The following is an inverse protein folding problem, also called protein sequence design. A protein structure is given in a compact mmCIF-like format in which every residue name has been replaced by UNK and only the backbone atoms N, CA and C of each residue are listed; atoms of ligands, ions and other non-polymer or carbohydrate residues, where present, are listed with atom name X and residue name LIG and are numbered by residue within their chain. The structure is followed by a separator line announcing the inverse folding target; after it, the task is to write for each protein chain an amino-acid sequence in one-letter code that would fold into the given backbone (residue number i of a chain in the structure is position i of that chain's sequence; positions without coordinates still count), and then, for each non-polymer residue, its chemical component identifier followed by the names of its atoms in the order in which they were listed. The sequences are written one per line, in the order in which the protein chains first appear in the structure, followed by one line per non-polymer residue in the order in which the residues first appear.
data_IF_915329378201
#
_entry.id   IF_915329378201
#
_cell.length_a   1.000
_cell.length_b   1.000
_cell.length_c   1.000
_cell.angle_alpha   90.00
_cell.angle_beta   90.00
_cell.angle_gamma   90.00
#
_symmetry.space_group_name_H-M   'P 1'
#
loop_
_entity.id
_entity.type
_entity.pdbx_description
1 polymer ?
#
# COMPACT_ATOMS: atom_id res chain seq x y z
N UNK A 1 -10.62 -42.89 -53.30
CA UNK A 1 -10.54 -41.26 -53.65
C UNK A 1 -11.29 -41.19 -51.98
N UNK A 2 -10.72 -40.24 -50.83
CA UNK A 2 -11.60 -39.69 -49.85
C UNK A 2 -10.45 -38.75 -49.21
N UNK A 3 -11.29 -37.31 -49.71
CA UNK A 3 -10.99 -36.32 -49.67
C UNK A 3 -10.72 -35.61 -47.88
N UNK A 4 -9.52 -35.19 -47.53
CA UNK A 4 -9.43 -34.81 -46.45
C UNK A 4 -9.02 -33.53 -46.30
N UNK A 5 -9.75 -32.32 -45.87
CA UNK A 5 -9.76 -31.46 -45.57
C UNK A 5 -8.65 -30.70 -45.00
N UNK A 6 -7.75 -29.45 -45.14
CA UNK A 6 -7.09 -28.95 -44.00
C UNK A 6 -7.70 -28.07 -43.37
N UNK A 7 -7.58 -27.87 -42.15
CA UNK A 7 -7.80 -26.77 -41.14
C UNK A 7 -7.75 -26.96 -39.91
N UNK A 8 -6.73 -27.52 -39.45
CA UNK A 8 -6.35 -27.63 -37.95
C UNK A 8 -4.67 -27.30 -37.33
N UNK A 9 -4.57 -25.67 -37.32
CA UNK A 9 -3.40 -25.35 -37.00
C UNK A 9 -2.82 -25.64 -35.68
N UNK A 10 -1.54 -26.51 -35.86
CA UNK A 10 -0.87 -26.95 -34.80
C UNK A 10 -0.32 -26.21 -33.82
N UNK A 11 -0.53 -24.53 -33.65
CA UNK A 11 0.17 -24.20 -32.33
C UNK A 11 -1.10 -23.45 -31.44
N UNK A 12 -2.11 -24.11 -30.96
CA UNK A 12 -2.23 -24.00 -29.40
C UNK A 12 -0.83 -23.83 -28.23
N UNK A 13 -0.09 -23.06 -28.28
CA UNK A 13 1.00 -23.11 -27.29
C UNK A 13 0.28 -22.64 -25.89
N UNK A 14 -0.49 -23.09 -25.28
CA UNK A 14 -0.95 -23.29 -24.04
C UNK A 14 0.48 -22.63 -23.17
N UNK A 15 0.63 -21.49 -22.95
CA UNK A 15 1.35 -20.62 -22.03
C UNK A 15 0.98 -21.31 -20.72
N UNK A 16 1.39 -22.87 -20.19
CA UNK A 16 1.23 -23.39 -19.01
C UNK A 16 2.23 -21.90 -17.66
N UNK A 17 1.75 -21.34 -17.50
CA UNK A 17 3.07 -20.84 -16.54
C UNK A 17 3.02 -21.94 -15.54
N UNK A 18 4.54 -22.30 -15.71
CA UNK A 18 5.41 -23.01 -14.68
C UNK A 18 5.17 -22.13 -13.47
N UNK A 19 3.66 -22.30 -12.42
CA UNK A 19 3.83 -22.01 -10.67
C UNK A 19 5.62 -22.35 -10.18
N UNK A 20 6.44 -21.17 -10.34
CA UNK A 20 7.67 -21.99 -9.21
C UNK A 20 7.07 -22.47 -8.75
N UNK A 21 7.69 -24.00 -8.16
CA UNK A 21 7.07 -24.75 -6.95
C UNK A 21 7.86 -23.51 -5.51
N UNK A 22 6.92 -23.26 -5.12
CA UNK A 22 7.71 -21.83 -4.20
C UNK A 22 8.16 -22.74 -2.93
N UNK A 23 9.59 -23.00 -2.96
CA UNK A 23 10.52 -23.39 -1.90
C UNK A 23 10.03 -22.85 -0.93
N UNK A 24 9.72 -23.16 0.71
CA UNK A 24 8.94 -22.09 1.51
C UNK A 24 9.74 -21.20 1.80
N UNK A 25 9.10 -19.84 2.26
CA UNK A 25 10.00 -18.66 2.63
C UNK A 25 11.66 -18.90 3.11
N UNK A 26 11.12 -19.61 4.11
CA UNK A 26 13.04 -20.30 4.74
C UNK A 26 14.06 -20.82 3.83
N UNK A 27 13.54 -21.48 3.31
CA UNK A 27 14.73 -22.17 1.77
C UNK A 27 14.41 -20.76 0.65
N UNK A 28 14.76 -19.98 0.55
CA UNK A 28 15.06 -18.44 -0.40
C UNK A 28 16.77 -18.38 0.42
N UNK A 29 17.39 -18.31 -0.75
CA UNK A 29 18.72 -17.71 -0.38
C UNK A 29 19.21 -17.13 0.77
N UNK A 30 20.10 -17.16 1.53
CA UNK A 30 20.60 -16.19 2.63
C UNK A 30 20.89 -15.39 1.88
N UNK A 31 21.47 -14.97 0.45
CA UNK A 31 21.44 -13.67 -0.30
C UNK A 31 20.39 -12.90 -0.28
N UNK A 32 18.87 -13.41 0.10
CA UNK A 32 18.17 -12.96 -0.66
C UNK A 32 17.39 -11.83 0.54
N UNK A 33 17.71 -11.98 1.71
CA UNK A 33 17.28 -11.29 3.15
C UNK A 33 18.48 -10.33 3.52
N UNK A 34 17.21 -9.30 3.32
CA UNK A 34 18.16 -8.20 3.07
C UNK A 34 17.87 -7.37 5.20
N UNK A 35 18.96 -7.55 5.56
CA UNK A 35 19.01 -7.96 7.01
C UNK A 35 18.39 -7.02 7.57
N UNK A 36 18.72 -5.58 6.75
CA UNK A 36 17.81 -3.76 7.15
C UNK A 36 16.06 -3.90 6.93
N UNK A 37 15.95 -4.55 5.78
CA UNK A 37 14.33 -4.89 5.56
C UNK A 37 14.26 -5.62 6.50
N UNK A 38 14.76 -6.51 7.35
CA UNK A 38 14.41 -7.77 8.05
C UNK A 38 13.66 -6.84 9.39
N UNK A 39 15.22 -6.37 9.68
CA UNK A 39 14.86 -5.40 11.12
C UNK A 39 13.38 -4.50 11.12
N UNK A 40 13.42 -3.36 9.79
CA UNK A 40 12.65 -2.71 9.76
C UNK A 40 10.95 -3.10 9.38
N UNK A 41 10.58 -4.33 8.71
CA UNK A 41 10.21 -4.86 9.20
C UNK A 41 9.00 -5.16 10.78
N UNK A 42 10.05 -5.96 10.92
CA UNK A 42 9.45 -6.37 12.81
C UNK A 42 9.44 -4.98 13.34
N UNK A 43 9.91 -3.95 13.62
CA UNK A 43 9.69 -2.50 14.08
C UNK A 43 8.48 -2.05 13.45
N UNK A 44 8.47 -2.23 12.02
CA UNK A 44 6.63 -1.31 11.56
C UNK A 44 5.80 -2.91 12.46
N UNK A 45 5.80 -3.94 12.58
CA UNK A 45 5.11 -4.87 13.01
C UNK A 45 4.69 -4.50 14.70
N UNK A 46 5.71 -3.95 14.98
CA UNK A 46 5.28 -3.21 16.09
C UNK A 46 4.60 -1.79 16.31
N UNK A 47 5.27 -1.03 15.69
CA UNK A 47 4.27 0.56 15.14
C UNK A 47 3.16 0.13 15.19
N UNK A 48 2.47 -0.54 13.82
CA UNK A 48 1.55 -0.67 13.35
C UNK A 48 0.32 -1.31 14.23
N UNK A 49 0.95 -2.11 15.39
CA UNK A 49 0.16 -2.24 17.08
C UNK A 49 -0.19 -1.39 17.46
N UNK A 50 0.86 -0.29 17.58
CA UNK A 50 0.55 0.92 18.88
C UNK A 50 -0.68 1.77 17.75
N UNK A 51 -0.12 2.47 16.91
CA UNK A 51 -0.95 3.04 16.07
C UNK A 51 -2.62 2.55 15.86
N UNK A 52 -2.66 1.49 15.71
CA UNK A 52 -3.95 0.47 15.81
C UNK A 52 -4.61 1.24 17.05
N UNK A 53 -3.87 1.07 17.96
CA UNK A 53 -4.49 0.84 19.50
C UNK A 53 -4.46 2.79 19.73
N UNK A 54 -4.14 3.48 19.50
CA UNK A 54 -4.03 4.76 19.21
C UNK A 54 -5.46 5.65 18.85
N UNK A 55 -5.36 5.19 17.39
CA UNK A 55 -6.49 5.36 16.89
C UNK A 55 -7.87 5.05 17.49
N UNK A 56 -7.66 3.57 18.35
CA UNK A 56 -9.18 2.98 18.83
C UNK A 56 -9.54 3.75 19.76
N UNK A 57 -8.55 4.23 21.01
CA UNK A 57 -8.50 5.50 22.23
C UNK A 57 -9.14 6.76 21.02
N UNK A 58 -8.48 6.92 20.41
CA UNK A 58 -9.24 8.72 19.96
C UNK A 58 -10.86 8.31 18.94
N UNK A 59 -11.03 7.19 18.92
CA UNK A 59 -12.56 7.22 18.55
C UNK A 59 -13.31 7.03 19.30
N UNK A 60 -13.23 7.09 20.75
CA UNK A 60 -14.00 7.35 21.79
C UNK A 60 -13.44 8.82 22.66
N UNK A 61 -14.74 9.50 23.08
CA UNK A 61 -15.00 10.76 23.61
C UNK A 61 -13.51 10.82 24.70
N UNK A 62 -13.57 10.48 25.48
CA UNK A 62 -12.47 10.73 26.30
C UNK A 62 -11.40 9.78 25.85
N UNK A 63 -11.33 9.50 25.31
CA UNK A 63 -9.60 8.48 24.52
C UNK A 63 -9.28 7.69 25.49
N UNK A 64 -10.28 6.79 26.59
CA UNK A 64 -10.06 6.30 27.54
C UNK A 64 -10.95 4.87 27.30
N UNK A 65 -10.24 3.55 27.20
CA UNK A 65 -11.24 2.36 26.77
C UNK A 65 -10.84 1.06 28.50
N UNK A 66 -11.98 0.53 28.51
CA UNK A 66 -11.36 -0.97 29.33
C UNK A 66 -10.46 -1.56 28.25
N UNK A 67 -9.47 -2.57 29.16
CA UNK A 67 -8.94 -3.52 28.98
C UNK A 67 -9.67 -4.18 28.14
N UNK A 68 -10.83 -4.79 28.45
CA UNK A 68 -11.53 -6.00 28.35
C UNK A 68 -12.76 -5.73 26.87
N UNK A 69 -12.37 -4.01 26.60
CA UNK A 69 -13.17 -3.66 25.23
C UNK A 69 -11.82 -4.11 23.86
N UNK A 70 -10.75 -3.57 25.00
CA UNK A 70 -9.52 -3.99 23.63
C UNK A 70 -9.22 -5.22 23.46
N UNK A 71 -9.32 -6.34 24.21
CA UNK A 71 -9.42 -7.51 24.07
C UNK A 71 -9.90 -8.02 22.70
N UNK A 72 -11.44 -7.37 22.44
CA UNK A 72 -12.58 -7.79 21.30
C UNK A 72 -11.73 -7.75 20.15
N UNK A 73 -10.85 -6.61 19.55
CA UNK A 73 -10.09 -5.68 19.07
C UNK A 73 -8.61 -6.70 18.98
N UNK A 74 -7.84 -8.27 19.39
CA UNK A 74 -7.27 -8.86 19.74
C UNK A 74 -6.86 -9.61 18.35
N UNK A 75 -7.76 -9.74 17.17
CA UNK A 75 -7.69 -10.59 16.08
C UNK A 75 -6.66 -9.16 15.21
N UNK A 76 -7.46 -7.92 15.00
CA UNK A 76 -6.87 -7.18 14.21
C UNK A 76 -4.95 -6.85 14.64
N UNK A 77 -4.88 -6.54 15.59
CA UNK A 77 -3.95 -6.17 16.97
C UNK A 77 -2.82 -7.44 16.38
N UNK A 78 -3.02 -8.43 15.75
CA UNK A 78 -2.68 -9.53 15.38
C UNK A 78 -1.38 -10.02 16.74
N UNK A 79 -1.77 -10.14 17.81
CA UNK A 79 -1.73 -10.53 19.20
C UNK A 79 -1.83 -11.72 19.51
N UNK A 80 -1.11 -12.69 19.13
CA UNK A 80 -1.26 -14.34 19.61
C UNK A 80 -1.36 -14.80 20.53
N UNK A 81 -2.52 -15.38 21.19
CA UNK A 81 -2.07 -16.17 21.98
C UNK A 81 -0.83 -16.97 22.90
N UNK A 82 0.02 -16.80 23.85
CA UNK A 82 -0.93 -16.33 25.21
C UNK A 82 -0.50 -14.98 25.66
N UNK A 83 -0.12 -14.11 25.00
CA UNK A 83 0.23 -12.86 25.14
C UNK A 83 -1.03 -12.02 25.74
N UNK A 84 -0.90 -10.93 26.76
CA UNK A 84 -1.76 -10.33 27.02
C UNK A 84 -2.09 -8.90 26.21
N UNK A 85 -2.92 -8.12 26.26
CA UNK A 85 -2.96 -6.78 26.00
C UNK A 85 -2.65 -5.66 26.67
N UNK A 86 -2.83 -6.37 28.30
CA UNK A 86 -2.65 -5.55 29.16
C UNK A 86 -0.64 -5.61 29.31
N UNK A 87 -0.41 -6.66 29.04
CA UNK A 87 1.21 -6.55 28.65
C UNK A 87 2.24 -6.16 27.68
N UNK A 88 1.51 -5.98 26.74
CA UNK A 88 1.62 -5.08 25.74
C UNK A 88 1.28 -3.78 25.67
N UNK A 89 0.68 -3.25 26.23
CA UNK A 89 0.32 -1.51 27.11
C UNK A 89 1.57 -1.20 27.90
N UNK A 90 2.09 -2.18 29.01
CA UNK A 90 3.15 -2.18 29.41
C UNK A 90 4.27 -1.73 28.84
N UNK A 91 4.65 -2.65 27.97
CA UNK A 91 5.75 -2.05 27.19
C UNK A 91 5.97 -0.23 26.42
N UNK A 92 5.00 -0.07 26.70
CA UNK A 92 4.55 1.49 25.98
C UNK A 92 4.18 2.62 26.97
N UNK A 93 4.67 2.77 27.84
CA UNK A 93 4.14 3.61 28.92
C UNK A 93 4.11 5.27 28.69
N UNK A 94 4.99 5.44 27.71
CA UNK A 94 4.57 7.23 27.28
C UNK A 94 3.87 7.27 26.31
N UNK A 95 2.64 6.31 25.94
CA UNK A 95 2.00 6.52 24.73
C UNK A 95 0.87 6.00 25.95
N UNK A 96 1.00 5.44 26.71
CA UNK A 96 -0.50 4.63 27.04
C UNK A 96 -0.55 4.34 28.85
N UNK A 97 -1.30 4.62 29.28
CA UNK A 97 -1.12 5.14 30.74
C UNK A 97 -2.65 3.77 31.35
N UNK A 98 -1.83 2.89 32.23
CA UNK A 98 -2.95 1.53 32.64
C UNK A 98 -3.75 2.43 33.94
N UNK A 99 -5.27 1.94 34.40
CA UNK A 99 -5.46 2.68 35.48
C UNK A 99 -6.56 1.66 36.09
N UNK A 100 -6.49 1.50 37.41
CA UNK A 100 -7.52 0.43 37.84
C UNK A 100 -8.63 1.00 38.30
N UNK A 101 -10.02 0.98 38.29
CA UNK A 101 -11.47 1.39 39.59
C UNK A 101 -11.19 0.62 40.52
N UNK A 102 -11.53 1.17 41.29
CA UNK A 102 -12.06 0.67 42.88
C UNK A 102 -12.60 -0.92 42.49
N UNK A 103 -13.53 -0.93 41.47
CA UNK A 103 -13.74 -2.35 41.34
C UNK A 103 -12.97 -3.26 40.76
N UNK A 104 -11.65 -3.01 40.27
CA UNK A 104 -10.56 -3.39 40.03
C UNK A 104 -10.53 -3.95 38.51
N UNK A 105 -11.41 -3.47 37.76
CA UNK A 105 -11.35 -3.26 36.30
C UNK A 105 -10.35 -2.22 35.67
N UNK A 106 -9.57 -2.56 34.75
CA UNK A 106 -8.35 -2.15 34.11
C UNK A 106 -8.94 -1.27 32.62
N UNK A 107 -8.55 -0.35 32.49
CA UNK A 107 -8.67 0.97 31.62
C UNK A 107 -7.41 1.08 30.92
N UNK A 108 -7.36 1.46 30.10
CA UNK A 108 -6.61 2.28 29.06
C UNK A 108 -6.66 3.50 28.71
N UNK A 109 -5.49 4.35 28.91
CA UNK A 109 -6.15 6.16 28.20
C UNK A 109 -5.10 5.97 27.27
N UNK A 110 -5.05 7.36 26.89
CA UNK A 110 -3.73 7.68 26.52
C UNK A 110 -2.73 8.82 27.23
N UNK A 111 -1.57 9.08 26.93
CA UNK A 111 -0.82 9.51 27.61
C UNK A 111 -1.14 11.39 27.06
N UNK A 112 -0.65 12.27 28.10
CA UNK A 112 -0.53 13.68 26.86
C UNK A 112 -0.09 13.73 26.03
N UNK A 113 1.41 13.03 26.09
CA UNK A 113 2.28 13.23 24.71
C UNK A 113 2.09 12.47 23.63
N UNK A 114 1.06 11.19 23.68
CA UNK A 114 0.31 10.42 23.29
C UNK A 114 -0.87 11.55 22.21
N UNK A 115 -1.62 12.18 23.03
CA UNK A 115 -2.25 13.25 22.55
C UNK A 115 -1.58 14.37 21.72
N UNK A 116 -0.80 14.99 21.78
CA UNK A 116 -0.23 15.67 21.44
C UNK A 116 0.22 15.21 19.85
N UNK A 117 0.99 13.69 19.87
CA UNK A 117 1.69 12.98 18.63
C UNK A 117 0.07 12.98 18.03
N UNK A 118 -0.85 12.65 18.12
CA UNK A 118 -2.41 12.76 17.30
C UNK A 118 -2.82 13.72 16.69
N UNK A 119 -2.43 14.91 17.64
CA UNK A 119 -2.72 16.18 16.67
C UNK A 119 -1.95 16.39 15.99
N UNK A 120 -0.46 16.37 15.98
CA UNK A 120 0.64 16.48 15.01
C UNK A 120 0.39 15.82 13.87
N UNK A 121 -0.01 14.11 13.82
CA UNK A 121 0.00 13.25 12.67
C UNK A 121 -1.70 13.65 12.04
N UNK A 122 -2.93 13.98 12.49
CA UNK A 122 -3.85 14.66 11.52
C UNK A 122 -3.09 16.21 10.94
N UNK A 123 -2.77 17.03 11.72
CA UNK A 123 -2.38 18.00 10.55
C UNK A 123 -1.18 17.71 9.78
N UNK A 124 -0.70 17.00 9.53
CA UNK A 124 0.48 16.10 8.56
C UNK A 124 -0.86 15.82 7.53
N UNK A 125 -1.91 15.09 8.05
CA UNK A 125 -2.33 14.00 7.11
C UNK A 125 -3.58 15.13 6.15
N UNK A 126 -3.95 16.35 6.99
CA UNK A 126 -4.96 17.42 6.45
C UNK A 126 -3.54 18.04 5.57
N UNK A 127 -2.48 18.66 5.83
CA UNK A 127 -1.57 19.50 5.01
C UNK A 127 -1.35 18.64 3.47
N UNK A 128 -1.44 17.17 4.36
CA UNK A 128 -0.98 15.95 2.58
C UNK A 128 -2.12 15.30 1.98
N UNK A 129 -3.23 16.35 2.18
CA UNK A 129 -4.97 15.53 1.47
C UNK A 129 -4.37 15.95 -0.17
N UNK A 130 -3.87 16.27 -0.62
CA UNK A 130 -3.96 16.94 -1.50
C UNK A 130 -2.79 15.82 -2.47
N UNK A 131 -1.43 15.32 -1.49
CA UNK A 131 -0.76 14.17 -2.24
C UNK A 131 -1.68 12.95 -2.17
N UNK A 132 -2.31 13.13 -1.28
CA UNK A 132 -3.00 11.64 -0.85
C UNK A 132 -3.81 11.57 -2.19
N UNK A 133 -4.80 12.64 -2.57
CA UNK A 133 -5.58 12.87 -3.45
C UNK A 133 -4.97 12.22 -4.90
N UNK A 134 -3.48 12.90 -5.34
CA UNK A 134 -3.05 12.36 -6.54
C UNK A 134 -3.03 10.79 -6.67
N UNK A 135 -2.44 10.29 -5.39
CA UNK A 135 -1.70 8.94 -5.18
C UNK A 135 -3.52 8.17 -5.44
N UNK A 136 -4.67 8.25 -4.73
CA UNK A 136 -5.63 7.39 -5.22
C UNK A 136 -6.29 7.76 -6.40
N UNK A 137 -5.74 8.70 -6.84
CA UNK A 137 -6.09 9.09 -8.39
C UNK A 137 -5.76 8.04 -9.44
N UNK A 138 -4.23 8.40 -9.01
CA UNK A 138 -3.48 7.12 -9.83
C UNK A 138 -3.51 5.95 -9.57
N UNK A 139 -3.95 5.57 -8.93
CA UNK A 139 -4.23 4.17 -8.65
C UNK A 139 -5.94 3.84 -9.34
N UNK A 140 -6.78 4.69 -9.16
CA UNK A 140 -7.85 4.71 -10.08
C UNK A 140 -7.49 4.95 -11.44
N UNK A 141 -6.86 5.58 -12.04
CA UNK A 141 -6.56 5.90 -13.47
C UNK A 141 -5.69 4.49 -13.74
N UNK A 142 -5.13 3.63 -12.99
CA UNK A 142 -4.60 2.09 -13.59
C UNK A 142 -5.62 1.06 -13.82
N UNK A 143 -6.77 1.54 -12.75
CA UNK A 143 -8.01 0.71 -12.32
C UNK A 143 -8.62 0.27 -13.53
N UNK A 144 -9.46 -1.12 -13.45
CA UNK A 144 -9.93 -1.25 -14.79
C UNK A 144 -11.28 -0.49 -14.34
N UNK A 145 -12.34 0.45 -15.81
CA UNK A 145 -13.29 1.38 -15.32
C UNK A 145 -12.96 2.31 -14.48
N UNK A 146 -11.57 2.81 -13.86
CA UNK A 146 -11.47 3.87 -13.35
C UNK A 146 -12.18 3.89 -11.95
N UNK A 147 -12.25 2.86 -11.41
CA UNK A 147 -13.36 2.35 -10.10
C UNK A 147 -12.53 1.60 -9.01
N UNK A 148 -12.53 1.89 -7.93
CA UNK A 148 -11.99 0.57 -7.16
C UNK A 148 -12.75 0.63 -5.97
N UNK A 149 -13.56 -0.89 -5.33
CA UNK A 149 -14.21 -0.39 -3.83
C UNK A 149 -13.91 0.27 -2.80
N UNK A 150 -14.24 0.66 -2.12
CA UNK A 150 -14.01 1.93 -1.03
C UNK A 150 -13.41 0.81 -0.26
N UNK A 151 -14.05 -0.44 0.27
CA UNK A 151 -13.27 -1.53 1.18
C UNK A 151 -12.06 -1.68 0.90
N UNK A 152 -11.96 -1.75 -0.36
CA UNK A 152 -10.01 -2.31 -0.44
C UNK A 152 -9.53 -1.11 -0.34
N UNK A 153 -9.87 0.26 -0.52
CA UNK A 153 -8.96 1.34 -0.33
C UNK A 153 -8.30 1.79 1.22
N UNK A 154 -9.86 1.19 1.93
CA UNK A 154 -9.53 1.28 3.66
C UNK A 154 -8.59 0.36 4.25
N UNK A 155 -8.07 -0.77 3.34
CA UNK A 155 -6.80 -1.53 3.48
C UNK A 155 -5.29 -0.77 3.54
N UNK A 156 -4.94 0.41 2.95
CA UNK A 156 -4.42 0.97 2.36
C UNK A 156 -4.28 2.46 2.93
N UNK A 157 -5.52 2.41 3.46
CA UNK A 157 -5.71 4.11 4.67
C UNK A 157 -4.33 4.74 4.74
N UNK A 158 -3.33 3.68 5.87
CA UNK A 158 -2.07 4.82 6.41
C UNK A 158 -1.31 4.31 5.44
N UNK A 159 -0.96 3.44 4.57
CA UNK A 159 0.10 3.75 3.30
C UNK A 159 0.05 5.11 2.59
N UNK A 160 -1.68 5.46 2.11
CA UNK A 160 -1.87 6.67 1.46
C UNK A 160 -1.67 8.06 2.40
N UNK A 161 -1.77 7.95 3.59
CA UNK A 161 -2.04 9.11 4.52
C UNK A 161 -3.80 9.42 4.52
N UNK A 162 -4.67 8.61 4.69
CA UNK A 162 -6.15 8.92 4.61
C UNK A 162 -6.29 8.86 5.95
N UNK A 163 -7.44 9.72 6.43
CA UNK A 163 -8.01 9.51 7.09
C UNK A 163 -8.84 8.91 8.10
N UNK A 164 -8.96 8.47 9.06
CA UNK A 164 -10.05 7.59 9.07
C UNK A 164 -11.82 7.44 8.77
N UNK A 165 -11.71 8.50 8.84
CA UNK A 165 -13.16 8.94 8.26
C UNK A 165 -13.76 9.71 6.73
N UNK A 166 -12.58 8.80 6.10
CA UNK A 166 -11.91 8.80 5.00
C UNK A 166 -13.34 9.20 4.09
N UNK A 167 -14.48 7.72 3.97
CA UNK A 167 -15.31 7.37 3.59
C UNK A 167 -16.55 8.90 3.40
N UNK A 168 -16.44 9.67 4.58
CA UNK A 168 -17.59 10.23 4.71
C UNK A 168 -17.34 12.09 4.67
N UNK A 169 -15.84 12.24 4.84
CA UNK A 169 -15.58 13.37 4.79
C UNK A 169 -14.21 13.74 3.50
N UNK A 170 -14.03 12.68 4.02
CA UNK A 170 -12.03 13.33 2.82
C UNK A 170 -12.37 13.03 1.35
N UNK A 171 -13.26 11.73 0.90
CA UNK A 171 -13.80 11.57 -0.23
C UNK A 171 -15.11 12.94 -0.81
N UNK A 172 -15.56 13.70 -0.13
CA UNK A 172 -16.45 14.53 -0.48
C UNK A 172 -15.09 16.19 -0.39
N UNK A 173 -14.72 16.00 -0.29
CA UNK A 173 -13.61 17.65 0.65
C UNK A 173 -13.13 16.92 -1.56
N UNK A 174 -13.31 16.20 -2.35
CA UNK A 174 -12.15 16.78 -3.87
C UNK A 174 -13.55 15.92 -4.92
N UNK A 175 -14.66 16.46 -4.71
CA UNK A 175 -15.90 16.24 -5.79
C UNK A 175 -15.12 16.19 -7.05
N UNK A 176 -14.31 17.36 -7.94
CA UNK A 176 -13.90 17.41 -9.16
C UNK A 176 -13.00 15.70 -9.52
N UNK A 177 -12.11 15.27 -8.89
CA UNK A 177 -12.02 13.93 -8.42
C UNK A 177 -12.61 12.72 -8.68
N UNK A 178 -13.14 12.71 -7.27
CA UNK A 178 -14.21 11.64 -7.04
C UNK A 178 -15.44 11.58 -7.11
N UNK A 179 -16.11 10.45 -7.22
CA UNK A 179 -17.27 10.14 -6.92
C UNK A 179 -17.52 8.71 -6.07
N UNK A 180 -18.46 8.92 -5.45
CA UNK A 180 -18.93 7.51 -4.61
C UNK A 180 -20.17 6.92 -5.47
N UNK A 181 -20.12 5.77 -5.89
CA UNK A 181 -21.69 5.21 -6.94
C UNK A 181 -21.11 3.75 -6.04
N UNK A 182 -23.00 3.52 -5.69
CA UNK A 182 -22.92 2.84 -4.64
C UNK A 182 -23.88 1.48 -6.30
N UNK A 183 -23.53 0.35 -6.16
CA UNK A 183 -24.00 -0.98 -7.04
C UNK A 183 -25.05 -1.41 -6.33
N UNK A 184 -26.41 -2.11 -7.11
CA UNK A 184 -27.06 -2.81 -6.31
C UNK A 184 -26.67 -3.75 -5.04
N UNK A 185 -26.21 -4.01 -5.10
CA UNK A 185 -25.16 -5.21 -4.32
C UNK A 185 -25.24 -4.70 -3.01
N UNK A 186 -25.19 -3.58 -2.80
CA UNK A 186 -25.02 -2.72 -2.06
C UNK A 186 -23.17 -1.98 -1.80
N UNK A 187 -22.13 -2.23 -2.71
CA UNK A 187 -21.30 -2.08 -2.21
C UNK A 187 -20.71 -0.65 -2.76
N UNK A 188 -19.85 -0.15 -2.27
CA UNK A 188 -19.15 1.11 -2.34
C UNK A 188 -18.53 1.58 -3.59
N UNK A 189 -18.06 2.06 -4.71
CA UNK A 189 -17.06 2.28 -5.29
C UNK A 189 -16.91 3.73 -5.37
N UNK A 190 -15.47 3.92 -5.32
CA UNK A 190 -14.40 5.28 -6.12
C UNK A 190 -14.32 5.21 -7.19
N UNK A 191 -14.66 5.98 -8.17
CA UNK A 191 -15.04 6.29 -9.05
C UNK A 191 -14.18 8.23 -9.47
N UNK A 192 -13.33 7.56 -10.42
CA UNK A 192 -12.85 9.34 -11.37
C UNK A 192 -13.59 9.67 -11.98
N UNK A 193 -14.03 10.67 -11.34
CA UNK A 193 -14.03 11.87 -12.62
C UNK A 193 -13.82 12.47 -13.61
N UNK A 194 -12.34 13.26 -13.32
CA UNK A 194 -11.28 13.48 -13.74
C UNK A 194 -10.20 13.53 -14.13
N UNK A 195 -9.80 12.82 -15.74
CA UNK A 195 -8.47 12.57 -15.50
C UNK A 195 -7.58 13.73 -15.71
N UNK A 196 -6.45 13.64 -15.10
CA UNK A 196 -5.51 14.51 -15.31
C UNK A 196 -4.29 14.13 -15.97
N UNK A 197 -4.19 14.15 -17.12
CA UNK A 197 -2.85 14.12 -17.89
C UNK A 197 -1.29 13.79 -16.88
N UNK A 198 -1.51 15.43 -16.23
CA UNK A 198 -0.14 15.68 -15.82
C UNK A 198 0.19 14.45 -14.65
N UNK A 199 -1.12 14.03 -13.90
CA UNK A 199 -0.61 12.85 -13.00
C UNK A 199 -0.44 11.21 -13.18
N UNK A 200 -0.81 11.40 -14.56
CA UNK A 200 -0.36 9.84 -15.47
C UNK A 200 0.93 10.20 -16.14
N UNK A 201 1.93 10.88 -15.49
CA UNK A 201 3.08 10.97 -16.36
C UNK A 201 4.37 10.33 -15.04
N UNK A 202 4.88 8.99 -15.31
CA UNK A 202 5.67 8.41 -13.99
C UNK A 202 6.89 9.74 -13.55
N UNK A 203 7.13 9.09 -12.11
CA UNK A 203 8.56 9.65 -12.26
C UNK A 203 9.70 9.85 -12.72
N UNK A 204 9.84 7.94 -13.93
CA UNK A 204 10.58 8.25 -14.48
C UNK A 204 10.95 8.82 -15.57
N UNK A 205 9.70 8.46 -16.59
CA UNK A 205 9.16 9.57 -17.86
C UNK A 205 9.95 11.09 -17.33
N UNK A 206 9.61 11.37 -16.11
CA UNK A 206 9.74 13.08 -15.85
C UNK A 206 11.26 13.04 -15.66
N UNK A 207 12.23 12.35 -15.26
CA UNK A 207 13.23 12.33 -15.26
C UNK A 207 13.93 12.44 -16.63
N UNK A 208 13.50 11.52 -17.82
CA UNK A 208 13.93 11.22 -18.64
C UNK A 208 13.83 12.83 -19.89
N UNK A 209 12.29 13.25 -19.45
CA UNK A 209 12.06 14.50 -20.02
C UNK A 209 12.71 15.70 -19.51
N UNK A 210 13.90 15.54 -18.73
CA UNK A 210 14.06 16.48 -17.90
C UNK A 210 13.77 17.63 -17.21
N UNK A 211 12.13 17.52 -16.68
CA UNK A 211 11.19 17.80 -16.00
C UNK A 211 11.80 17.95 -14.27
N UNK A 212 12.93 17.36 -13.44
CA UNK A 212 13.23 17.40 -12.51
C UNK A 212 15.19 17.70 -12.88
N UNK A 213 15.55 18.56 -12.06
CA UNK A 213 16.52 19.43 -12.06
C UNK A 213 17.76 19.19 -11.67
N UNK A 214 17.49 17.54 -11.84
CA UNK A 214 18.95 16.64 -12.43
C UNK A 214 19.77 16.25 -13.82
N UNK A 215 20.45 17.22 -14.19
CA UNK A 215 20.90 17.01 -15.57
C UNK A 215 21.91 15.92 -15.68
N UNK A 216 21.56 14.66 -16.12
CA UNK A 216 21.90 13.86 -17.02
C UNK A 216 21.75 13.89 -17.97
N UNK A 217 22.63 14.18 -19.28
CA UNK A 217 22.72 14.75 -20.93
C UNK A 217 22.97 13.75 -21.73
N UNK A 218 21.48 12.50 -21.34
CA UNK A 218 21.25 11.30 -22.00
C UNK A 218 20.21 11.47 -23.33
N UNK A 219 20.62 11.89 -24.52
CA UNK A 219 20.01 12.12 -25.47
C UNK A 219 19.47 10.80 -26.32
N UNK A 220 18.26 9.87 -25.77
CA UNK A 220 17.88 9.06 -26.60
C UNK A 220 17.78 8.50 -27.95
N UNK A 221 18.48 8.08 -28.51
CA UNK A 221 18.48 7.70 -30.04
C UNK A 221 16.87 6.85 -30.65
N UNK A 222 17.13 6.19 -31.96
CA UNK A 222 15.94 6.02 -32.58
C UNK A 222 15.29 4.42 -31.46
N UNK A 223 16.21 3.57 -31.24
CA UNK A 223 15.73 2.86 -30.17
C UNK A 223 15.99 2.86 -29.02
N UNK A 224 16.24 3.84 -28.06
CA UNK A 224 16.42 4.08 -26.79
C UNK A 224 15.36 3.57 -26.14
N UNK A 225 15.25 2.74 -25.66
CA UNK A 225 14.09 2.58 -24.55
C UNK A 225 13.79 3.98 -23.57
N UNK A 226 12.49 4.37 -22.65
CA UNK A 226 12.27 5.75 -22.39
C UNK A 226 12.67 5.61 -20.76
N UNK A 227 13.36 4.44 -20.57
CA UNK A 227 14.08 3.79 -19.55
C UNK A 227 15.21 3.05 -19.41
N UNK A 228 16.18 3.71 -18.26
CA UNK A 228 17.45 3.07 -18.23
C UNK A 228 17.53 2.17 -18.23
N UNK A 229 18.02 0.60 -18.44
CA UNK A 229 18.00 -0.93 -18.56
C UNK A 229 19.04 -1.27 -17.90
N UNK A 230 18.61 -1.31 -16.27
CA UNK A 230 19.89 -1.82 -15.51
C UNK A 230 19.51 -3.60 -15.09
N UNK A 231 20.86 -4.08 -16.45
CA UNK A 231 20.55 -6.01 -16.19
C UNK A 231 21.31 -6.28 -14.44
N UNK A 232 21.09 -7.80 -13.99
CA UNK A 232 21.90 -7.74 -13.29
C UNK A 232 22.85 -8.34 -13.91
N UNK A 233 24.49 -8.04 -12.73
CA UNK A 233 25.75 -9.33 -13.44
C UNK A 233 25.80 -10.05 -14.44
N UNK A 234 24.86 -11.12 -13.61
CA UNK A 234 24.68 -12.80 -14.63
C UNK A 234 23.60 -12.47 -15.20
N UNK A 235 23.41 -11.48 -16.19
CA UNK A 235 22.44 -11.44 -17.05
C UNK A 235 23.41 -11.66 -18.61
N UNK A 236 23.25 -12.81 -19.24
CA UNK A 236 23.87 -13.48 -20.18
C UNK A 236 22.95 -12.53 -21.50
N UNK A 237 23.41 -11.61 -22.09
CA UNK A 237 23.17 -11.57 -23.68
C UNK A 237 23.30 -12.24 -24.73
N UNK A 238 21.47 -12.74 -25.07
CA UNK A 238 21.59 -13.45 -26.35
C UNK A 238 21.50 -12.66 -27.33
N UNK A 239 22.49 -12.44 -28.16
CA UNK A 239 22.32 -12.10 -29.27
C UNK A 239 22.37 -13.49 -30.02
N UNK A 240 20.56 -13.16 -30.66
CA UNK A 240 20.03 -14.00 -31.92
C UNK A 240 19.93 -12.49 -32.71
N UNK A 241 20.94 -12.04 -33.22
CA UNK A 241 20.78 -11.76 -34.43
C UNK A 241 21.72 -12.03 -35.40
N UNK A 242 21.59 -12.96 -36.73
CA UNK A 242 22.82 -13.17 -37.52
C UNK A 242 22.40 -12.14 -38.92
N UNK A 243 23.04 -11.24 -38.69
CA UNK A 243 22.36 -10.26 -40.07
C UNK A 243 23.27 -9.10 -39.78
N UNK A 244 24.20 -8.84 -40.85
CA UNK A 244 24.48 -7.40 -40.61
C UNK A 244 23.64 -6.05 -40.79
N UNK A 245 23.93 -5.38 -39.48
CA UNK A 245 23.31 -3.56 -39.47
C UNK A 245 24.69 -3.14 -39.71
N UNK A 246 23.75 -2.76 -40.83
CA UNK A 246 24.18 -1.61 -42.01
C UNK A 246 24.42 -0.01 -41.18
N UNK A 247 25.45 0.59 -41.03
CA UNK A 247 25.66 2.24 -40.33
C UNK A 247 24.92 3.08 -41.46
#
# INVERSE_FOLDING_TARGET
ERKVLPGESPFRRVCVRLMTTSKRVQDRSKEKKVRELEVATEKWKIASKVMFLMEMLKSEPDMIMTVRSLEQYRRQINLPKPHKISDFIRKSPKLFELYKDQRGVLWCGLTNEAEDLLDEHDGLLEENGDKAAEHVTRCLMMSVDKKLPLDKIVHFRRDFGLPLDFRINWVHKFPELFKVVKLEDGEEYLELVSWNPAWAITELEKKTLGLTEESDDHKPGLLSLAFPMKFPPSYKKMYRYRGMIEH
#
